data_IF_308823121995
#
_entry.id   IF_308823121995
#
_cell.length_a   1.000
_cell.length_b   1.000
_cell.length_c   1.000
_cell.angle_alpha   90.00
_cell.angle_beta   90.00
_cell.angle_gamma   90.00
#
_symmetry.space_group_name_H-M   'P 1'
#
loop_
_entity.id
_entity.type
_entity.pdbx_description
1 polymer ?
#
# COMPACT_ATOMS: atom_id res chain seq x y z
N UNK A 1 -3.87 25.44 0.06
CA UNK A 1 -2.97 24.85 -0.87
C UNK A 1 -2.65 25.58 -2.06
N UNK A 2 -2.59 27.00 -2.52
CA UNK A 2 -2.68 27.85 -3.32
C UNK A 2 -1.02 28.56 -2.97
N UNK A 3 -0.91 28.43 -1.84
CA UNK A 3 0.82 28.91 -1.48
C UNK A 3 2.01 27.89 -1.13
N UNK A 4 1.79 26.64 -2.29
CA UNK A 4 2.91 26.31 -2.56
C UNK A 4 4.07 25.12 -1.61
N UNK A 5 3.66 25.50 -0.17
CA UNK A 5 3.76 24.48 0.64
C UNK A 5 2.89 23.11 1.20
N UNK A 6 3.63 22.10 0.93
CA UNK A 6 3.50 20.66 0.84
C UNK A 6 4.38 19.93 2.04
N UNK A 7 3.92 20.03 2.75
CA UNK A 7 4.67 19.35 3.90
C UNK A 7 3.95 18.43 4.99
N UNK A 8 3.71 17.28 4.01
CA UNK A 8 2.62 15.86 4.45
C UNK A 8 2.87 14.83 3.92
N UNK A 9 3.31 13.74 4.05
CA UNK A 9 3.12 12.57 3.32
C UNK A 9 1.56 11.76 2.95
N UNK A 10 0.25 12.22 3.60
CA UNK A 10 -0.98 11.09 3.53
C UNK A 10 -1.79 12.72 3.48
N UNK A 11 -2.24 12.74 2.93
CA UNK A 11 -3.85 12.80 2.53
C UNK A 11 -5.35 12.36 2.61
N UNK A 12 -6.11 12.74 3.64
CA UNK A 12 -7.05 12.25 3.69
C UNK A 12 -8.18 13.23 3.39
N UNK A 13 -9.54 12.78 2.77
CA UNK A 13 -10.54 13.66 2.89
C UNK A 13 -11.72 13.15 3.13
N UNK A 14 -12.84 13.92 3.44
CA UNK A 14 -14.26 13.68 3.51
C UNK A 14 -15.32 13.36 2.10
N UNK A 15 -15.59 12.47 1.31
CA UNK A 15 -16.48 12.66 0.41
C UNK A 15 -17.26 14.24 0.03
N UNK A 16 -17.64 14.77 0.85
CA UNK A 16 -17.91 16.12 0.71
C UNK A 16 -17.03 17.23 0.17
N UNK A 17 -15.50 17.01 0.51
CA UNK A 17 -14.88 17.93 -0.12
C UNK A 17 -13.59 17.43 -1.05
N UNK A 18 -14.46 16.37 -1.62
CA UNK A 18 -13.71 15.81 -3.10
C UNK A 18 -13.39 16.78 -4.11
N UNK A 19 -15.10 17.33 -4.38
CA UNK A 19 -15.01 18.37 -5.43
C UNK A 19 -13.84 19.36 -5.68
N UNK A 20 -13.44 20.28 -4.22
CA UNK A 20 -12.19 20.73 -4.57
C UNK A 20 -11.55 20.63 -4.11
N UNK A 21 -11.04 19.36 -4.11
CA UNK A 21 -9.56 18.19 -3.85
C UNK A 21 -9.17 18.10 -5.37
N UNK A 22 -10.17 17.48 -6.02
CA UNK A 22 -9.94 17.07 -7.52
C UNK A 22 -10.04 18.68 -8.53
N UNK A 23 -9.82 19.55 -7.94
CA UNK A 23 -9.61 21.14 -8.82
C UNK A 23 -7.75 20.62 -8.75
N UNK A 24 -6.79 20.57 -7.40
CA UNK A 24 -5.87 20.34 -7.07
C UNK A 24 -5.44 18.79 -7.41
N UNK A 25 -6.17 18.21 -8.31
CA UNK A 25 -5.50 16.56 -8.77
C UNK A 25 -3.94 17.09 -9.73
N UNK A 26 -4.18 18.22 -10.10
CA UNK A 26 -2.56 18.59 -10.95
C UNK A 26 -1.49 18.54 -10.45
N UNK A 27 -1.58 18.44 -8.87
CA UNK A 27 -1.00 18.94 -8.06
C UNK A 27 -0.37 17.53 -6.92
N UNK A 28 -1.53 17.16 -6.47
CA UNK A 28 -1.59 15.53 -5.44
C UNK A 28 -1.22 14.33 -6.67
N UNK A 29 -1.94 14.38 -8.02
CA UNK A 29 -1.64 13.34 -8.82
C UNK A 29 -0.75 12.53 -8.56
N UNK A 30 0.48 13.56 -9.54
CA UNK A 30 1.96 12.42 -9.94
C UNK A 30 2.56 12.46 -8.96
N UNK A 31 2.30 13.14 -7.34
CA UNK A 31 3.27 12.90 -6.23
C UNK A 31 2.49 11.65 -5.45
N UNK A 32 1.12 10.57 -5.87
CA UNK A 32 0.31 9.65 -5.43
C UNK A 32 -0.10 10.36 -4.18
N UNK A 33 -0.59 11.21 -3.94
CA UNK A 33 -0.91 12.16 -2.15
C UNK A 33 -2.49 12.70 -2.26
N UNK A 34 -3.07 11.69 -3.84
CA UNK A 34 -4.35 12.35 -3.85
C UNK A 34 -5.17 10.73 -3.26
N UNK A 35 -6.30 11.69 -2.57
CA UNK A 35 -7.13 10.65 -1.96
C UNK A 35 -8.21 9.67 -3.07
N UNK A 36 -8.01 8.26 -2.06
CA UNK A 36 -8.65 7.62 -3.17
C UNK A 36 -9.57 6.96 -2.68
N UNK A 37 -10.76 6.67 -2.53
CA UNK A 37 -11.90 5.77 -2.23
C UNK A 37 -11.71 4.39 -1.86
N UNK A 38 -11.01 3.81 -2.85
CA UNK A 38 -10.73 2.59 -2.95
C UNK A 38 -9.59 1.85 -1.54
N UNK A 39 -8.84 2.91 -1.14
CA UNK A 39 -7.67 2.87 -0.77
C UNK A 39 -8.31 3.36 1.01
N UNK A 40 -9.63 3.90 1.35
CA UNK A 40 -10.23 4.55 2.40
C UNK A 40 -9.58 5.42 3.15
N UNK A 41 -8.81 6.19 2.33
CA UNK A 41 -8.14 7.68 2.18
C UNK A 41 -9.48 8.89 1.94
N UNK A 42 -10.54 8.21 1.66
CA UNK A 42 -12.01 9.12 1.42
C UNK A 42 -12.75 8.45 2.61
N UNK A 43 -13.30 8.79 3.63
CA UNK A 43 -14.10 8.52 4.50
C UNK A 43 -14.90 9.40 4.84
N UNK A 44 -16.01 8.85 5.73
CA UNK A 44 -16.73 10.21 6.58
C UNK A 44 -15.88 9.82 8.32
N UNK A 45 -15.57 8.82 8.64
CA UNK A 45 -15.03 8.25 9.59
C UNK A 45 -13.64 8.81 9.84
N UNK A 46 -12.85 10.30 10.04
CA UNK A 46 -11.66 10.81 10.22
C UNK A 46 -10.98 10.30 10.82
N UNK A 47 -10.88 10.13 11.96
CA UNK A 47 -10.61 9.38 13.03
C UNK A 47 -9.85 8.30 13.33
N UNK A 48 -10.85 7.44 12.82
CA UNK A 48 -9.99 5.95 12.19
C UNK A 48 -8.87 5.51 11.36
N UNK A 49 -9.61 6.73 9.98
CA UNK A 49 -8.51 6.55 9.02
C UNK A 49 -7.43 7.18 9.08
N UNK A 50 -7.00 8.34 9.99
CA UNK A 50 -6.04 8.97 10.62
C UNK A 50 -5.03 7.80 11.76
N UNK A 51 -5.83 6.76 12.42
CA UNK A 51 -5.31 5.95 13.31
C UNK A 51 -4.58 5.12 12.44
N UNK A 52 -5.40 4.71 11.00
CA UNK A 52 -4.60 3.62 10.72
C UNK A 52 -3.76 4.43 9.51
N UNK A 53 -4.05 5.53 9.83
CA UNK A 53 -2.73 6.03 8.73
C UNK A 53 -1.58 6.17 9.31
N UNK A 54 -1.57 6.47 10.59
CA UNK A 54 -0.14 5.98 11.76
C UNK A 54 0.12 5.32 11.66
N UNK A 55 -0.59 4.12 11.83
CA UNK A 55 -0.28 2.56 12.37
C UNK A 55 0.61 2.33 11.14
N UNK A 56 1.02 2.89 10.27
CA UNK A 56 1.85 2.18 8.97
C UNK A 56 1.22 1.19 8.41
N UNK A 57 0.17 1.14 7.49
CA UNK A 57 -0.96 0.96 6.82
C UNK A 57 -0.03 1.03 5.41
N UNK A 58 0.12 0.22 4.89
CA UNK A 58 1.31 -0.26 3.48
C UNK A 58 0.26 -0.21 2.53
N UNK A 59 0.35 0.57 1.42
CA UNK A 59 -0.87 0.62 0.43
C UNK A 59 -0.08 -0.36 -0.69
N UNK A 60 -0.94 -1.35 -1.06
CA UNK A 60 -0.04 -1.62 -2.58
C UNK A 60 -0.85 -1.60 -3.52
N UNK A 61 -0.18 -1.67 -4.50
CA UNK A 61 -0.70 -1.58 -6.38
C UNK A 61 -0.68 -2.28 -7.25
N UNK A 62 -1.52 -3.19 -7.99
CA UNK A 62 -1.11 -3.69 -9.24
C UNK A 62 -0.47 -3.17 -10.43
N UNK A 63 0.94 -3.38 -11.10
CA UNK A 63 1.19 -3.03 -12.17
C UNK A 63 0.60 -3.48 -13.26
N UNK A 64 0.82 -3.12 -14.56
CA UNK A 64 0.24 -3.76 -15.47
C UNK A 64 0.54 -5.21 -15.73
N UNK A 65 2.01 -5.27 -15.33
CA UNK A 65 2.24 -6.54 -15.82
C UNK A 65 1.73 -7.48 -14.79
N UNK A 66 0.87 -7.58 -13.97
CA UNK A 66 0.50 -8.11 -12.77
C UNK A 66 0.77 -8.62 -11.99
N UNK A 67 2.31 -7.53 -11.57
CA UNK A 67 3.08 -7.44 -10.14
C UNK A 67 2.78 -6.95 -9.19
N UNK A 68 2.52 -6.91 -8.27
CA UNK A 68 2.91 -6.58 -6.57
C UNK A 68 3.91 -5.98 -5.95
N UNK A 69 4.77 -4.73 -5.82
CA UNK A 69 5.47 -4.54 -4.94
C UNK A 69 4.74 -3.56 -3.66
N UNK A 70 5.55 -3.97 -2.49
CA UNK A 70 5.13 -3.45 -1.20
C UNK A 70 6.68 -3.54 -0.73
N UNK A 71 6.83 -2.28 0.23
CA UNK A 71 7.81 -2.25 1.24
C UNK A 71 7.43 -3.47 2.89
N UNK A 72 7.55 -4.01 3.11
CA UNK A 72 7.35 -4.84 4.13
C UNK A 72 8.20 -4.06 5.43
N UNK A 73 9.47 -3.05 5.25
CA UNK A 73 10.09 -2.69 6.23
C UNK A 73 11.27 -2.20 5.75
N UNK A 74 12.51 -2.07 6.87
CA UNK A 74 13.35 -1.10 6.81
C UNK A 74 14.75 -2.52 7.22
N UNK A 75 16.14 -2.29 7.08
CA UNK A 75 16.69 -3.46 7.22
C UNK A 75 17.45 -3.40 9.11
N UNK A 76 16.51 -1.80 9.32
CA UNK A 76 17.17 -1.34 10.61
C UNK A 76 16.17 -2.40 11.76
N UNK A 77 15.02 -3.15 11.34
CA UNK A 77 14.13 -4.05 11.78
C UNK A 77 14.49 -5.59 12.48
N UNK A 78 14.23 -5.99 13.29
CA UNK A 78 14.44 -7.54 13.70
C UNK A 78 13.87 -8.40 12.87
N UNK A 79 14.74 -9.47 12.90
CA UNK A 79 14.60 -10.55 11.85
C UNK A 79 12.52 -11.13 12.10
N UNK A 80 12.15 -10.91 13.39
CA UNK A 80 11.02 -11.46 13.76
C UNK A 80 10.07 -10.34 13.21
N UNK A 81 10.17 -9.76 13.53
CA UNK A 81 9.24 -8.57 12.89
C UNK A 81 8.94 -8.16 11.17
N UNK A 82 10.05 -8.41 10.51
CA UNK A 82 10.31 -8.56 9.09
C UNK A 82 9.52 -9.86 8.59
N UNK A 83 10.18 -11.11 9.43
CA UNK A 83 8.96 -12.25 8.98
C UNK A 83 7.07 -11.65 9.47
N UNK A 84 7.29 -11.50 10.56
CA UNK A 84 5.74 -11.31 10.63
C UNK A 84 4.70 -10.46 9.58
N UNK A 85 5.70 -9.19 9.40
CA UNK A 85 5.52 -8.19 8.00
C UNK A 85 4.86 -8.73 6.63
N UNK A 86 6.32 -9.85 6.27
CA UNK A 86 5.72 -10.29 5.49
C UNK A 86 4.68 -11.45 5.09
N UNK A 87 4.63 -11.86 6.29
CA UNK A 87 3.18 -13.26 5.92
C UNK A 87 2.16 -12.45 6.32
N UNK A 88 2.21 -11.31 6.77
CA UNK A 88 0.55 -10.59 6.96
C UNK A 88 0.59 -9.83 5.65
N UNK A 89 1.73 -9.28 4.67
CA UNK A 89 1.29 -8.98 3.73
C UNK A 89 0.48 -9.75 2.68
N UNK A 90 1.14 -11.52 2.16
CA UNK A 90 1.24 -12.55 1.58
C UNK A 90 -0.41 -12.77 2.27
N UNK A 91 -0.49 -12.79 3.31
CA UNK A 91 -2.06 -12.72 3.98
C UNK A 91 -3.13 -11.59 2.91
N UNK A 92 -2.89 -10.54 3.34
CA UNK A 92 -3.71 -9.31 2.95
C UNK A 92 -3.78 -9.89 0.87
N UNK A 93 -2.60 -10.29 0.41
CA UNK A 93 -2.90 -9.97 -0.49
C UNK A 93 -3.58 -11.60 -1.54
N UNK A 94 -3.50 -12.56 -0.48
CA UNK A 94 -4.66 -13.99 -0.66
C UNK A 94 -6.17 -13.16 -0.31
N UNK A 95 -6.47 -12.51 0.76
CA UNK A 95 -7.94 -12.38 0.94
C UNK A 95 -8.04 -11.06 -0.55
N UNK A 96 -7.04 -10.29 -0.81
CA UNK A 96 -7.66 -9.30 -1.96
C UNK A 96 -7.83 -10.47 -3.59
N UNK A 97 -7.77 -11.59 -3.66
CA UNK A 97 -7.94 -12.67 -4.66
C UNK A 97 -9.38 -12.31 -5.18
N UNK A 98 -9.37 -11.77 -7.01
CA UNK A 98 -10.84 -11.40 -6.61
C UNK A 98 -11.11 -12.86 -7.40
N UNK A 99 -12.95 -12.97 -7.24
CA UNK A 99 -13.51 -14.24 -7.56
C UNK A 99 -12.98 -14.81 -8.66
N UNK A 100 -12.62 -13.94 -9.81
CA UNK A 100 -12.18 -14.70 -11.31
C UNK A 100 -11.17 -15.16 -11.60
N UNK A 101 -10.37 -15.33 -10.43
CA UNK A 101 -8.89 -15.65 -10.32
C UNK A 101 -8.51 -17.14 -10.84
N UNK A 102 -8.56 -17.83 -12.17
CA UNK A 102 -8.66 -19.42 -11.79
C UNK A 102 -7.14 -19.47 -11.71
N UNK A 103 -6.35 -20.76 -11.14
CA UNK A 103 -5.58 -21.29 -11.26
C UNK A 103 -4.48 -20.81 -9.44
N UNK A 104 -2.76 -21.00 -9.61
CA UNK A 104 -2.26 -20.58 -8.25
C UNK A 104 -2.35 -19.29 -8.74
N UNK A 105 -2.82 -18.11 -7.26
CA UNK A 105 -3.12 -16.94 -7.41
C UNK A 105 -1.36 -16.36 -7.41
N UNK A 106 -0.57 -16.92 -6.22
CA UNK A 106 1.10 -16.35 -5.94
C UNK A 106 1.63 -17.26 -6.71
N UNK A 107 2.59 -16.91 -7.95
CA UNK A 107 3.34 -17.51 -8.64
C UNK A 107 4.64 -17.62 -8.32
N UNK A 108 5.48 -16.55 -8.06
CA UNK A 108 6.48 -16.28 -7.71
C UNK A 108 6.65 -15.18 -6.39
N UNK A 109 7.67 -15.59 -5.04
CA UNK A 109 7.79 -14.44 -4.51
C UNK A 109 9.31 -14.42 -4.52
N UNK A 110 9.72 -12.71 -4.59
CA UNK A 110 11.34 -12.22 -3.89
C UNK A 110 11.30 -11.31 -3.67
N UNK A 111 11.96 -11.51 -2.84
CA UNK A 111 12.35 -10.30 -1.43
C UNK A 111 14.05 -9.55 -1.69
N UNK A 112 13.99 -8.24 -2.06
CA UNK A 112 15.05 -7.76 -2.41
C UNK A 112 15.13 -6.64 -1.21
N UNK A 113 16.29 -5.96 -1.03
CA UNK A 113 16.87 -4.42 -0.33
C UNK A 113 16.95 -3.68 -1.75
N UNK A 114 16.45 -2.66 -1.42
CA UNK A 114 16.66 -1.01 -2.15
C UNK A 114 17.86 -1.02 -3.26
N UNK A 115 18.95 -1.82 -2.61
CA UNK A 115 20.37 -1.65 -3.83
C UNK A 115 20.61 -3.25 -4.09
N UNK A 116 20.06 -4.42 -3.12
CA UNK A 116 20.70 -5.34 -3.26
C UNK A 116 20.24 -6.09 -4.28
N UNK A 117 20.38 -7.98 -4.26
CA UNK A 117 20.31 -8.63 -5.74
C UNK A 117 18.63 -9.43 -4.85
N UNK A 118 17.81 -9.70 -5.65
CA UNK A 118 16.88 -10.43 -5.25
C UNK A 118 16.62 -11.97 -4.74
N UNK A 119 16.32 -12.35 -3.90
CA UNK A 119 16.68 -13.43 -3.28
C UNK A 119 14.93 -13.71 -3.75
N UNK A 120 14.83 -15.36 -4.23
CA UNK A 120 13.71 -15.95 -4.18
C UNK A 120 13.05 -16.45 -2.84
N UNK A 121 11.96 -16.61 -2.55
CA UNK A 121 11.70 -17.37 -1.91
C UNK A 121 10.45 -18.16 -2.01
N UNK A 122 10.28 -19.42 -1.19
CA UNK A 122 9.56 -20.38 -1.15
C UNK A 122 7.53 -19.74 -0.78
N UNK A 123 6.65 -19.67 -1.53
CA UNK A 123 5.42 -18.58 -1.67
C UNK A 123 5.07 -19.75 -0.63
N UNK A 124 5.10 -21.35 -0.40
CA UNK A 124 4.58 -22.01 0.38
C UNK A 124 4.48 -21.95 1.66
N UNK A 125 6.16 -21.22 1.81
CA UNK A 125 6.80 -21.28 3.56
C UNK A 125 6.02 -20.05 4.26
N UNK A 126 5.80 -19.49 3.59
CA UNK A 126 4.78 -17.95 4.02
C UNK A 126 2.94 -18.04 4.29
N UNK A 127 2.44 -19.39 3.83
CA UNK A 127 1.13 -19.71 4.07
C UNK A 127 0.89 -20.30 5.01
N UNK A 128 1.12 -20.08 6.00
CA UNK A 128 0.47 -21.07 7.48
C UNK A 128 0.26 -19.91 8.64
#
# INVERSE_FOLDING_TARGET
MQKGKIAFDRCIATPDMMPLVGRLGKILGPRGLMPNPKVGTVTSDVASAVKAAKGGAVEFRVEKAGIIHAGVGKSSFSNDALVENIKAFVDAVLKAKPAGAKGTFVKRVAVSSTMGPGVRVEPTSLLA
#
